data_IF_916177138542
#
_entry.id   IF_916177138542
#
_cell.length_a   1.000
_cell.length_b   1.000
_cell.length_c   1.000
_cell.angle_alpha   90.00
_cell.angle_beta   90.00
_cell.angle_gamma   90.00
#
_symmetry.space_group_name_H-M   'P 1'
#
loop_
_entity.id
_entity.type
_entity.pdbx_description
1 polymer ?
#
# COMPACT_ATOMS: atom_id res chain seq x y z
N UNK A 1 24.14 -17.19 -58.68
CA UNK A 1 24.49 -17.19 -57.56
C UNK A 1 23.67 -16.67 -56.34
N UNK A 2 22.47 -16.55 -55.77
CA UNK A 2 22.32 -16.25 -54.79
C UNK A 2 22.50 -14.80 -53.62
N UNK A 3 22.26 -13.13 -53.64
CA UNK A 3 21.18 -13.80 -52.27
C UNK A 3 20.14 -12.66 -52.06
N UNK A 4 18.75 -12.48 -51.76
CA UNK A 4 17.99 -12.35 -51.40
C UNK A 4 18.12 -10.81 -49.79
N UNK A 5 18.60 -10.24 -50.27
CA UNK A 5 18.58 -9.41 -48.49
C UNK A 5 17.08 -8.97 -48.06
N UNK A 6 16.28 -9.84 -47.73
CA UNK A 6 15.11 -9.52 -47.04
C UNK A 6 15.04 -8.40 -45.57
N UNK A 7 14.60 -6.90 -45.87
CA UNK A 7 14.66 -6.18 -44.86
C UNK A 7 13.34 -6.93 -43.73
N UNK A 8 13.82 -6.53 -42.48
CA UNK A 8 12.96 -7.04 -41.35
C UNK A 8 12.16 -5.84 -41.00
N UNK A 9 11.28 -5.83 -40.85
CA UNK A 9 10.28 -4.90 -40.25
C UNK A 9 10.82 -4.66 -38.52
N UNK A 10 10.81 -3.28 -37.99
CA UNK A 10 11.29 -3.09 -36.73
C UNK A 10 9.80 -3.09 -35.97
N UNK A 11 9.12 -3.85 -35.11
CA UNK A 11 8.21 -3.84 -34.53
C UNK A 11 8.15 -2.62 -33.27
N UNK A 12 7.30 -1.59 -33.37
CA UNK A 12 7.49 -1.12 -32.30
C UNK A 12 6.80 -1.47 -30.91
N UNK A 13 7.99 -1.97 -30.46
CA UNK A 13 7.60 -2.34 -28.63
C UNK A 13 7.31 -1.14 -28.03
N UNK A 14 5.74 -0.56 -28.09
CA UNK A 14 4.89 0.00 -27.00
C UNK A 14 5.49 -0.22 -25.41
N UNK A 15 6.70 0.48 -25.05
CA UNK A 15 7.10 0.36 -24.07
C UNK A 15 5.79 1.18 -22.72
N UNK A 16 4.79 -0.24 -22.34
CA UNK A 16 3.64 0.68 -21.33
C UNK A 16 4.76 1.33 -20.28
N UNK A 17 4.22 2.15 -19.87
CA UNK A 17 5.10 2.90 -18.46
C UNK A 17 4.25 1.76 -17.43
N UNK A 18 5.36 0.82 -16.71
CA UNK A 18 4.75 0.65 -15.70
C UNK A 18 4.64 1.89 -14.79
N UNK A 19 3.24 2.36 -14.03
CA UNK A 19 3.36 3.17 -12.98
C UNK A 19 4.05 2.47 -11.85
N UNK A 20 5.14 3.37 -11.19
CA UNK A 20 6.08 2.88 -10.14
C UNK A 20 5.66 1.26 -8.79
N UNK A 21 6.48 0.14 -9.49
CA UNK A 21 5.63 -0.67 -8.41
C UNK A 21 6.24 -0.76 -7.37
N UNK A 22 4.85 -0.06 -6.68
CA UNK A 22 4.87 -0.11 -5.16
C UNK A 22 4.03 -1.01 -4.33
N UNK A 23 3.83 -1.43 -3.22
CA UNK A 23 2.60 -1.83 -2.57
C UNK A 23 1.85 -1.01 -2.29
N UNK A 24 0.82 -0.52 -2.65
CA UNK A 24 -0.20 0.90 -2.72
C UNK A 24 -1.16 0.21 -2.29
N UNK A 25 -1.84 0.99 -1.36
CA UNK A 25 -3.35 0.64 -1.22
C UNK A 25 -4.11 0.38 -2.15
N UNK A 26 -4.71 -0.51 -2.46
CA UNK A 26 -5.11 -1.03 -3.98
C UNK A 26 -4.66 -1.87 -5.07
N UNK A 27 -3.53 -1.78 -4.99
CA UNK A 27 -2.38 -2.05 -5.25
C UNK A 27 -1.91 -3.75 -5.61
N UNK A 28 -1.27 -4.29 -6.66
CA UNK A 28 -1.48 -5.51 -6.67
C UNK A 28 -0.46 -6.15 -5.51
N UNK A 29 -0.38 -7.52 -5.37
CA UNK A 29 0.11 -8.18 -4.67
C UNK A 29 1.70 -8.36 -5.25
N UNK A 30 2.09 -8.51 -6.22
CA UNK A 30 3.26 -8.39 -6.95
C UNK A 30 4.39 -7.17 -6.52
N UNK A 31 4.07 -6.40 -6.38
CA UNK A 31 4.64 -4.63 -6.38
C UNK A 31 5.22 -5.27 -4.58
N UNK A 32 4.78 -6.05 -3.89
CA UNK A 32 5.37 -6.21 -2.41
C UNK A 32 6.82 -6.11 -2.25
N UNK A 33 7.34 -7.03 -2.85
CA UNK A 33 8.81 -7.74 -3.21
C UNK A 33 9.69 -6.23 -3.59
N UNK A 34 8.94 -5.82 -4.45
CA UNK A 34 9.53 -4.24 -4.77
C UNK A 34 9.91 -3.38 -4.22
N UNK A 35 8.73 -2.86 -3.49
CA UNK A 35 8.72 -1.62 -2.10
C UNK A 35 9.43 -2.50 -0.75
N UNK A 36 9.82 -3.18 -0.70
CA UNK A 36 10.91 -4.04 -0.36
C UNK A 36 12.14 -3.74 -0.08
N UNK A 37 12.24 -3.69 -1.55
CA UNK A 37 13.49 -3.11 -1.89
C UNK A 37 14.39 -1.56 -2.27
N UNK A 38 13.03 -1.42 -2.51
CA UNK A 38 12.69 0.53 -2.34
C UNK A 38 12.96 0.96 -1.05
N UNK A 39 12.46 0.92 -0.04
CA UNK A 39 12.18 1.41 0.88
C UNK A 39 13.25 0.59 1.91
N UNK A 40 14.21 -0.18 1.59
CA UNK A 40 15.43 -0.99 1.95
C UNK A 40 14.62 -1.40 3.32
N UNK A 41 13.77 -2.13 3.38
CA UNK A 41 12.96 -3.07 4.37
C UNK A 41 13.59 -4.20 4.77
N UNK A 42 13.75 -4.72 6.15
CA UNK A 42 14.35 -5.73 6.44
C UNK A 42 13.20 -6.82 5.91
N UNK A 43 14.04 -8.45 5.39
CA UNK A 43 13.03 -9.73 5.31
C UNK A 43 11.79 -9.33 5.94
N UNK A 44 10.42 -9.85 4.75
CA UNK A 44 9.14 -9.64 5.35
C UNK A 44 8.53 -10.75 5.87
N UNK A 45 8.01 -10.52 7.30
CA UNK A 45 7.38 -11.85 7.57
C UNK A 45 5.80 -11.79 6.75
N UNK A 46 5.57 -12.80 6.13
CA UNK A 46 4.54 -13.37 5.75
C UNK A 46 3.64 -14.08 6.51
N UNK A 47 2.47 -14.06 7.03
CA UNK A 47 1.88 -14.75 8.20
C UNK A 47 0.49 -15.05 6.64
N UNK A 48 -0.14 -15.93 6.64
CA UNK A 48 -1.52 -16.97 5.86
C UNK A 48 -2.44 -16.58 6.95
N UNK A 49 -3.85 -16.19 6.73
CA UNK A 49 -4.68 -16.10 7.19
C UNK A 49 -5.76 -16.70 6.55
N UNK A 50 -6.93 -17.07 6.79
CA UNK A 50 -8.00 -17.45 6.62
C UNK A 50 -8.53 -16.28 5.75
N UNK A 51 -8.44 -16.25 4.43
CA UNK A 51 -8.96 -15.34 3.41
C UNK A 51 -7.95 -14.30 2.90
N UNK A 52 -7.03 -14.35 3.74
CA UNK A 52 -5.59 -12.85 3.61
C UNK A 52 -4.27 -13.60 3.74
N UNK A 53 -3.42 -13.25 3.19
CA UNK A 53 -2.25 -12.52 3.67
C UNK A 53 -1.45 -11.38 4.16
N UNK A 54 -0.78 -11.55 5.49
CA UNK A 54 -0.65 -10.29 5.90
C UNK A 54 1.19 -10.50 5.17
N UNK A 55 1.75 -9.45 5.05
CA UNK A 55 3.22 -9.13 4.72
C UNK A 55 3.94 -7.71 5.63
N UNK A 56 4.65 -8.26 7.01
CA UNK A 56 4.93 -7.28 8.03
C UNK A 56 6.49 -6.51 7.01
N UNK A 57 7.26 -5.68 7.04
CA UNK A 57 8.33 -4.82 6.87
C UNK A 57 8.50 -3.50 7.77
N UNK A 58 9.65 -3.80 8.14
CA UNK A 58 10.39 -2.71 8.83
C UNK A 58 10.95 -1.76 8.42
N UNK A 59 10.77 -0.29 8.18
CA UNK A 59 11.79 0.75 7.31
C UNK A 59 12.88 0.94 8.09
N UNK A 60 13.84 1.56 7.68
CA UNK A 60 14.69 2.02 7.93
C UNK A 60 14.79 2.82 9.39
N UNK A 61 13.51 3.84 9.28
CA UNK A 61 13.15 4.79 10.24
C UNK A 61 12.91 4.06 11.38
N UNK A 62 12.82 2.71 11.64
CA UNK A 62 11.70 1.51 12.28
C UNK A 62 10.05 1.84 12.48
N UNK A 63 10.06 2.07 11.71
CA UNK A 63 8.17 1.87 11.53
C UNK A 63 8.26 0.68 10.91
N UNK A 64 7.57 -0.07 11.62
CA UNK A 64 6.51 -1.54 11.10
C UNK A 64 5.48 -0.93 9.99
N UNK A 65 5.76 -1.55 8.85
CA UNK A 65 4.13 -1.47 7.83
C UNK A 65 3.72 -2.78 7.97
N UNK A 66 2.58 -3.04 7.59
CA UNK A 66 1.60 -4.43 7.75
C UNK A 66 0.81 -3.93 6.24
N UNK A 67 0.95 -4.85 5.45
CA UNK A 67 0.05 -5.13 4.01
C UNK A 67 -0.51 -6.39 4.16
N UNK A 68 -1.64 -5.85 3.80
CA UNK A 68 -3.07 -7.02 3.77
C UNK A 68 -3.83 -7.39 2.82
N UNK A 69 -3.18 -8.40 2.10
CA UNK A 69 -3.24 -9.27 0.55
C UNK A 69 -4.63 -10.18 0.71
N UNK A 70 -5.66 -9.85 0.04
CA UNK A 70 -6.35 -10.39 -0.69
C UNK A 70 -6.94 -10.71 -2.02
N UNK A 71 -6.97 -11.79 -2.88
CA UNK A 71 -7.26 -11.56 -4.56
C UNK A 71 -6.47 -10.95 -5.26
N UNK A 72 -5.38 -11.18 -4.78
CA UNK A 72 -4.11 -10.62 -5.69
C UNK A 72 -3.90 -9.28 -5.27
N UNK A 73 -4.73 -8.60 -4.45
CA UNK A 73 -4.37 -6.78 -4.13
C UNK A 73 -4.53 -6.63 -2.65
N UNK A 74 -3.85 -5.64 -2.26
CA UNK A 74 -3.48 -5.10 -0.82
C UNK A 74 -4.91 -4.33 -0.73
N UNK A 75 -5.81 -4.74 -0.16
CA UNK A 75 -7.20 -4.38 0.32
C UNK A 75 -7.17 -3.60 2.00
N UNK A 76 -5.66 -3.52 2.77
CA UNK A 76 -4.99 -2.68 3.83
C UNK A 76 -4.19 -2.70 4.24
N UNK A 77 -3.62 -1.90 4.81
CA UNK A 77 -2.25 -1.49 4.77
C UNK A 77 -2.85 -0.59 6.52
N UNK A 78 -1.44 -1.16 7.49
CA UNK A 78 -0.90 -0.97 9.08
C UNK A 78 0.34 -0.19 9.30
N UNK A 79 -0.23 0.45 10.23
CA UNK A 79 1.72 0.99 10.44
C UNK A 79 1.72 1.40 11.84
N UNK A 80 2.81 1.46 12.14
CA UNK A 80 3.03 1.75 13.75
C UNK A 80 4.85 2.27 13.83
N UNK A 81 5.11 2.98 14.55
CA UNK A 81 6.24 3.91 14.70
C UNK A 81 6.19 4.98 15.58
N UNK A 82 7.84 5.56 15.53
CA UNK A 82 8.08 6.52 16.23
C UNK A 82 7.78 8.28 15.76
N UNK A 83 7.86 7.68 13.95
CA UNK A 83 7.70 8.47 12.86
C UNK A 83 6.26 8.08 11.95
N UNK A 84 6.08 8.99 11.31
CA UNK A 84 5.48 8.73 10.45
C UNK A 84 5.78 7.97 8.45
N UNK A 85 5.35 6.96 8.38
CA UNK A 85 5.83 6.64 7.15
C UNK A 85 5.40 6.92 5.95
N UNK A 86 5.48 7.20 4.50
CA UNK A 86 5.47 8.22 3.63
C UNK A 86 3.75 7.74 3.28
N UNK A 87 3.16 8.30 3.60
CA UNK A 87 1.72 7.98 3.81
C UNK A 87 1.25 8.19 2.18
N UNK A 88 1.44 8.88 1.44
CA UNK A 88 1.28 8.91 -0.44
C UNK A 88 1.75 7.90 -0.72
N UNK A 89 2.78 7.52 -0.43
CA UNK A 89 3.06 6.03 -1.25
C UNK A 89 2.26 5.18 -0.59
N UNK A 90 2.13 5.09 0.85
CA UNK A 90 1.88 3.61 1.13
C UNK A 90 -0.37 3.74 0.66
N UNK A 91 -0.68 5.09 0.51
CA UNK A 91 -1.79 5.17 0.46
C UNK A 91 -2.38 4.86 -1.44
N UNK A 92 -1.45 5.56 -1.88
CA UNK A 92 -1.28 5.64 -3.97
C UNK A 92 -2.60 6.71 -3.84
N UNK A 93 -3.20 6.25 -4.39
CA UNK A 93 -4.47 6.77 -5.22
C UNK A 93 -5.30 7.13 -4.01
N UNK A 94 -5.65 6.95 -2.96
CA UNK A 94 -6.71 7.56 -2.23
C UNK A 94 -6.11 8.27 -1.16
N UNK A 95 -4.47 8.67 -1.51
CA UNK A 95 -4.34 9.82 -0.41
C UNK A 95 -4.55 11.24 -0.66
N UNK A 96 -5.03 11.45 -2.22
CA UNK A 96 -5.69 12.30 -1.73
C UNK A 96 -7.24 12.76 -1.41
N UNK A 97 -7.68 11.80 -1.42
CA UNK A 97 -9.12 11.87 -0.45
C UNK A 97 -8.62 11.65 0.89
N UNK A 98 -7.54 11.21 1.35
CA UNK A 98 -7.13 11.15 3.04
C UNK A 98 -7.05 12.49 2.96
N UNK A 99 -5.97 13.40 2.71
CA UNK A 99 -5.83 14.55 2.73
C UNK A 99 -6.94 15.54 3.05
N UNK A 100 -7.96 15.49 2.20
CA UNK A 100 -9.22 16.32 1.82
C UNK A 100 -9.87 15.77 3.06
N UNK A 101 -9.94 14.58 3.48
CA UNK A 101 -10.88 14.18 4.65
C UNK A 101 -10.19 14.28 6.19
N UNK A 102 -8.93 14.34 6.30
CA UNK A 102 -8.00 15.20 7.32
C UNK A 102 -8.26 16.22 7.67
N UNK A 103 -8.38 16.87 6.66
CA UNK A 103 -8.63 18.49 6.79
C UNK A 103 -9.79 19.29 7.38
N UNK A 104 -10.81 18.28 7.05
CA UNK A 104 -12.29 18.68 7.30
C UNK A 104 -12.66 18.61 8.88
N UNK A 105 -11.41 17.52 9.36
CA UNK A 105 -11.77 16.61 10.88
C UNK A 105 -11.10 18.16 11.88
N UNK A 106 -10.58 19.05 11.36
CA UNK A 106 -9.45 20.33 12.29
C UNK A 106 -8.12 20.08 12.42
N UNK A 107 -7.79 21.33 12.85
CA UNK A 107 -5.98 21.39 13.09
C UNK A 107 -5.51 19.95 13.99
N UNK A 108 -6.24 18.86 15.15
CA UNK A 108 -6.16 18.54 16.38
C UNK A 108 -5.36 16.92 15.91
N UNK A 109 -4.44 16.55 14.72
CA UNK A 109 -3.87 15.71 14.50
C UNK A 109 -3.90 14.65 15.78
N UNK A 110 -4.24 14.61 16.63
CA UNK A 110 -3.98 13.64 17.67
C UNK A 110 -4.67 11.86 17.56
N UNK A 111 -6.54 12.28 16.76
CA UNK A 111 -6.74 10.92 16.21
C UNK A 111 -7.78 11.63 14.63
N UNK A 112 -7.54 10.42 13.99
CA UNK A 112 -8.03 11.22 12.85
C UNK A 112 -8.67 9.70 12.23
N UNK A 113 -10.28 9.64 11.96
CA UNK A 113 -10.91 8.51 11.97
C UNK A 113 -11.56 9.01 10.70
N UNK A 114 -11.58 8.54 9.84
CA UNK A 114 -12.37 8.75 7.92
C UNK A 114 -13.37 7.88 7.91
N UNK A 115 -14.27 7.83 8.02
CA UNK A 115 -15.31 6.67 7.13
C UNK A 115 -15.75 7.40 5.80
N UNK A 116 -15.17 6.59 4.70
CA UNK A 116 -15.87 7.29 3.61
C UNK A 116 -16.37 5.96 2.74
N UNK A 117 -16.76 5.57 1.81
CA UNK A 117 -17.22 4.58 1.05
C UNK A 117 -16.15 3.87 0.22
N UNK A 118 -15.25 4.79 -0.19
CA UNK A 118 -14.10 4.25 -0.85
C UNK A 118 -12.79 3.76 0.20
N UNK A 119 -12.79 4.40 0.97
CA UNK A 119 -11.77 4.67 2.19
C UNK A 119 -11.89 4.47 3.06
N UNK A 120 -11.54 4.00 4.72
CA UNK A 120 -11.59 3.79 5.69
C UNK A 120 -10.31 4.19 6.33
N UNK A 121 -10.18 5.25 7.42
CA UNK A 121 -8.57 5.30 7.98
C UNK A 121 -8.83 5.91 9.16
N UNK A 122 -8.10 4.56 10.46
CA UNK A 122 -8.30 5.12 11.25
C UNK A 122 -6.37 4.95 11.98
N UNK A 123 -5.57 6.62 12.40
CA UNK A 123 -4.60 7.23 12.79
C UNK A 123 -4.86 7.97 14.16
N UNK A 124 -3.70 7.71 14.96
CA UNK A 124 -3.75 8.04 16.25
C UNK A 124 -2.27 8.46 16.13
N UNK A 125 -1.87 9.68 17.28
CA UNK A 125 -0.48 9.90 16.98
C UNK A 125 -0.66 10.48 18.57
N UNK A 126 0.15 10.10 19.37
CA UNK A 126 0.49 10.91 20.75
C UNK A 126 2.34 10.93 21.18
N UNK A 127 2.86 12.10 21.13
CA UNK A 127 4.26 11.99 21.06
C UNK A 127 5.01 10.54 21.01
N UNK A 128 5.49 10.51 19.67
CA UNK A 128 6.76 10.27 18.88
C UNK A 128 5.95 8.43 18.80
N UNK A 129 4.29 8.60 18.94
CA UNK A 129 4.17 6.78 18.95
C UNK A 129 2.75 7.39 18.28
N UNK A 130 3.16 6.93 16.87
CA UNK A 130 1.86 7.28 15.64
C UNK A 130 1.74 5.55 15.06
N UNK A 131 0.66 5.42 15.21
CA UNK A 131 0.11 3.98 14.78
C UNK A 131 -1.51 4.56 13.69
N UNK A 132 -1.91 3.47 12.82
CA UNK A 132 -3.28 3.63 12.24
C UNK A 132 -2.92 2.39 11.24
N UNK A 133 -3.89 2.58 10.71
CA UNK A 133 -4.63 1.77 9.65
C UNK A 133 -5.65 2.32 8.30
N UNK A 134 -5.73 1.87 7.34
CA UNK A 134 -6.51 2.13 6.15
C UNK A 134 -6.61 0.84 5.30
N UNK A 135 -8.09 1.24 5.08
CA UNK A 135 -8.49 -0.06 4.09
C UNK A 135 -9.32 0.54 3.13
N UNK A 136 -9.76 -0.35 2.46
CA UNK A 136 -11.16 -0.20 1.26
C UNK A 136 -12.53 -1.05 1.54
N UNK A 137 -13.18 -0.44 1.98
CA UNK A 137 -14.47 -1.26 2.49
C UNK A 137 -15.07 -2.35 0.99
N UNK A 138 -14.78 -2.40 -0.07
CA UNK A 138 -15.31 -2.98 -0.99
C UNK A 138 -14.58 -4.26 -1.20
N UNK A 139 -13.30 -4.17 -0.89
CA UNK A 139 -12.31 -4.92 -1.00
C UNK A 139 -11.58 -6.07 0.74
N UNK A 140 -13.11 -6.04 1.92
CA UNK A 140 -12.62 -6.52 2.65
C UNK A 140 -13.09 -7.80 2.04
N UNK A 141 -12.36 -8.92 2.48
CA UNK A 141 -12.44 -10.31 2.44
C UNK A 141 -13.70 -11.04 3.38
N UNK A 142 -14.77 -11.50 2.45
CA UNK A 142 -15.92 -12.24 3.67
C UNK A 142 -15.69 -12.71 4.80
N UNK A 143 -16.39 -12.15 6.13
CA UNK A 143 -16.10 -12.58 7.10
C UNK A 143 -15.18 -11.63 8.13
N UNK A 144 -14.05 -10.97 7.65
CA UNK A 144 -13.14 -10.23 8.17
C UNK A 144 -13.54 -8.91 8.48
N UNK A 145 -13.30 -8.36 10.08
CA UNK A 145 -13.50 -7.32 10.50
C UNK A 145 -12.68 -6.43 10.45
N UNK A 146 -12.43 -5.33 10.36
CA UNK A 146 -12.23 -3.92 10.58
C UNK A 146 -11.01 -3.98 11.84
N UNK A 147 -11.56 -4.86 12.90
CA UNK A 147 -10.74 -4.90 14.19
C UNK A 147 -9.53 -5.79 13.87
N UNK A 148 -8.94 -6.57 12.42
CA UNK A 148 -8.06 -7.18 12.49
C UNK A 148 -7.16 -6.71 11.69
N UNK A 149 -7.29 -5.43 11.19
CA UNK A 149 -6.44 -4.60 10.64
C UNK A 149 -5.83 -3.94 11.81
N UNK A 150 -4.48 -4.22 12.03
CA UNK A 150 -3.53 -3.48 13.20
C UNK A 150 -2.05 -3.72 13.01
#
# INVERSE_FOLDING_TARGET
MKTSLQLLPIAFAALALSPSAHAVLGGAASTVEVDRMQMKAAVPAASNKINYTVHEMTLPSGVSVREYIANDKVFAVAWRGRIMPDLKQLMGPYFDTYTSEARSHGNGHTHVAIEHPELVVHAAGHMRAYAGSAYIPSMLPEGIKASEIQ
#
